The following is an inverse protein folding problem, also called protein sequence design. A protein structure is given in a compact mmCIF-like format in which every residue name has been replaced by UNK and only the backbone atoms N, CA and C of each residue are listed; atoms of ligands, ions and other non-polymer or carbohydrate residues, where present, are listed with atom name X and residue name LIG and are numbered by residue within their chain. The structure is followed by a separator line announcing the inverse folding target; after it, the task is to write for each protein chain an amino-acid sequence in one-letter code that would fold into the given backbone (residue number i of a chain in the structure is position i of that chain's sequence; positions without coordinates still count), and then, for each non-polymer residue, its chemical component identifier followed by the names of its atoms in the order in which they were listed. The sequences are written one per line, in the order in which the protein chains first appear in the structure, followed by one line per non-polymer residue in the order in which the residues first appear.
data_IF_787201652081
#
_entry.id   IF_787201652081
#
_cell.length_a   1.000
_cell.length_b   1.000
_cell.length_c   1.000
_cell.angle_alpha   90.00
_cell.angle_beta   90.00
_cell.angle_gamma   90.00
#
_symmetry.space_group_name_H-M   'P 1'
#
loop_
_entity.id
_entity.type
_entity.pdbx_description
1 polymer ?
#
# COMPACT_ATOMS: atom_id res chain seq x y z
N UNK A 1 5.36 -24.25 22.43
CA UNK A 1 6.09 -24.73 21.73
C UNK A 1 6.70 -23.87 20.57
N UNK A 2 8.40 -23.74 20.24
CA UNK A 2 8.54 -22.82 19.87
C UNK A 2 8.42 -24.19 18.28
N UNK A 3 9.06 -23.30 17.21
CA UNK A 3 9.09 -23.94 16.07
C UNK A 3 10.65 -23.23 15.40
N UNK A 4 11.35 -24.35 14.96
CA UNK A 4 12.30 -24.23 14.07
C UNK A 4 12.51 -24.26 13.02
N UNK A 5 12.41 -23.48 12.28
CA UNK A 5 12.82 -23.41 10.22
C UNK A 5 13.93 -23.53 9.75
N UNK A 6 14.39 -24.38 9.69
CA UNK A 6 15.64 -24.46 9.21
C UNK A 6 15.43 -24.44 7.48
N UNK A 7 16.66 -24.06 6.64
CA UNK A 7 17.41 -23.82 5.26
C UNK A 7 18.70 -22.66 4.84
N UNK A 8 18.48 -22.34 3.96
CA UNK A 8 18.81 -21.14 3.53
C UNK A 8 18.35 -19.38 4.29
N UNK A 9 18.95 -19.19 4.84
CA UNK A 9 17.85 -17.60 5.68
C UNK A 9 19.22 -16.63 4.86
N UNK A 10 18.00 -15.69 4.17
CA UNK A 10 18.91 -14.57 3.48
C UNK A 10 18.14 -13.17 4.74
N UNK A 11 18.61 -12.33 5.16
CA UNK A 11 18.19 -11.44 5.71
C UNK A 11 18.89 -10.14 5.47
N UNK A 12 18.39 -8.95 5.98
CA UNK A 12 19.24 -7.21 5.49
C UNK A 12 18.72 -6.84 7.04
N UNK A 13 20.02 -5.74 7.28
CA UNK A 13 20.38 -5.27 8.60
C UNK A 13 20.71 -4.05 8.25
N UNK A 14 20.34 -3.08 7.29
CA UNK A 14 20.70 -2.17 6.66
C UNK A 14 20.04 -1.55 5.05
N UNK A 15 20.20 -0.60 4.87
CA UNK A 15 20.09 -0.15 3.71
C UNK A 15 20.48 -0.26 2.64
N UNK A 16 20.71 -1.13 1.57
CA UNK A 16 21.48 -2.00 0.29
C UNK A 16 22.04 -0.87 -0.24
N UNK A 17 21.21 0.32 -0.73
CA UNK A 17 21.73 1.79 -1.04
C UNK A 17 22.81 2.18 -0.97
N UNK A 18 22.85 2.45 0.70
CA UNK A 18 23.91 3.19 1.43
C UNK A 18 25.33 1.79 1.52
N UNK A 19 25.21 0.43 2.45
CA UNK A 19 25.42 -0.43 2.50
C UNK A 19 25.89 -1.40 1.59
N UNK A 20 25.57 -1.50 0.22
CA UNK A 20 25.64 -1.96 -0.79
C UNK A 20 25.75 -3.62 0.00
N UNK A 21 26.26 -5.12 -0.83
CA UNK A 21 25.98 -6.25 -0.45
C UNK A 21 26.40 -6.14 1.29
N UNK A 22 26.99 -5.57 2.02
CA UNK A 22 27.10 -5.55 2.98
C UNK A 22 25.46 -5.37 4.24
N UNK A 23 24.76 -4.81 3.83
CA UNK A 23 23.54 -4.97 4.20
C UNK A 23 23.06 -6.13 4.44
N UNK A 24 23.05 -7.52 4.06
CA UNK A 24 22.75 -8.18 3.54
C UNK A 24 23.40 -9.41 4.45
N UNK A 25 22.33 -10.38 5.14
CA UNK A 25 23.11 -11.00 5.91
C UNK A 25 22.63 -12.47 4.76
N UNK A 26 23.54 -13.57 4.92
CA UNK A 26 23.04 -14.77 4.18
C UNK A 26 23.61 -16.52 4.95
N UNK A 27 23.02 -16.97 5.44
CA UNK A 27 22.96 -18.10 6.38
C UNK A 27 22.73 -19.18 5.43
N UNK A 28 24.21 -20.39 4.98
CA UNK A 28 23.84 -21.31 4.48
C UNK A 28 22.78 -22.45 4.79
N UNK A 29 23.34 -22.42 5.92
CA UNK A 29 22.76 -23.60 6.70
C UNK A 29 22.17 -22.90 8.25
N UNK A 30 21.26 -22.01 7.39
CA UNK A 30 20.41 -20.75 8.68
C UNK A 30 19.47 -21.56 9.13
N UNK A 31 19.20 -20.82 10.29
CA UNK A 31 17.10 -21.60 10.92
C UNK A 31 16.64 -20.03 11.80
N UNK A 32 15.66 -20.11 11.83
CA UNK A 32 14.42 -19.31 12.22
C UNK A 32 14.10 -19.78 13.42
N UNK A 33 13.90 -19.57 14.54
CA UNK A 33 13.03 -19.67 15.98
C UNK A 33 12.48 -18.79 16.05
N UNK A 34 10.89 -19.43 15.56
CA UNK A 34 9.52 -18.98 16.04
C UNK A 34 8.77 -19.30 17.67
N UNK A 35 8.46 -17.97 18.07
CA UNK A 35 7.82 -18.67 19.48
C UNK A 35 5.97 -17.34 19.82
N UNK A 36 5.32 -17.98 19.81
CA UNK A 36 4.14 -17.25 19.85
C UNK A 36 4.06 -16.26 18.16
N UNK A 37 4.13 -16.77 17.20
CA UNK A 37 4.29 -15.59 15.81
C UNK A 37 5.12 -14.17 15.98
N UNK A 38 6.41 -14.92 16.98
CA UNK A 38 7.23 -13.93 16.97
C UNK A 38 8.75 -14.35 16.49
N UNK A 39 9.72 -13.88 16.02
CA UNK A 39 10.92 -14.14 15.51
C UNK A 39 11.85 -13.86 16.70
N UNK A 40 11.97 -15.16 17.78
CA UNK A 40 12.98 -14.88 18.65
C UNK A 40 14.75 -15.25 19.01
N UNK A 41 14.99 -15.90 17.57
CA UNK A 41 16.14 -15.93 17.03
C UNK A 41 16.62 -16.15 15.76
N UNK A 42 17.50 -15.76 15.05
CA UNK A 42 17.99 -16.33 13.58
C UNK A 42 19.36 -16.42 14.00
N UNK A 43 20.00 -17.34 12.82
CA UNK A 43 21.34 -17.81 12.78
C UNK A 43 22.04 -19.21 12.04
N UNK A 44 23.19 -19.34 12.76
CA UNK A 44 23.02 -20.80 12.27
C UNK A 44 22.41 -21.96 12.67
N UNK A 45 21.54 -22.89 11.86
CA UNK A 45 20.64 -24.05 12.12
C UNK A 45 21.18 -25.45 13.23
N UNK A 46 22.89 -25.60 13.13
CA UNK A 46 22.60 -26.50 14.10
C UNK A 46 23.24 -25.69 15.65
N UNK A 47 23.55 -24.82 15.72
CA UNK A 47 23.89 -24.09 16.93
C UNK A 47 22.62 -23.62 17.26
N UNK A 48 21.12 -22.92 16.48
CA UNK A 48 19.88 -23.15 17.36
C UNK A 48 18.71 -24.33 17.70
N UNK A 49 18.91 -25.53 16.61
CA UNK A 49 18.95 -26.86 17.47
C UNK A 49 19.51 -27.45 18.33
N UNK A 50 20.61 -27.05 18.42
CA UNK A 50 21.16 -27.06 20.20
C UNK A 50 20.19 -26.90 21.48
N UNK A 51 20.44 -25.04 21.19
CA UNK A 51 19.52 -24.19 22.24
C UNK A 51 17.88 -24.48 22.05
N UNK A 52 17.63 -25.36 21.25
CA UNK A 52 16.35 -25.05 21.50
C UNK A 52 16.04 -26.55 20.99
N UNK A 53 16.36 -27.80 22.01
CA UNK A 53 16.11 -29.38 21.31
C UNK A 53 14.63 -29.48 21.75
N UNK A 54 13.77 -29.19 21.77
CA UNK A 54 12.29 -29.14 22.05
C UNK A 54 11.22 -28.51 21.51
N UNK A 55 12.05 -27.75 20.27
CA UNK A 55 11.24 -26.73 19.08
C UNK A 55 10.80 -28.31 18.12
N UNK A 56 9.66 -27.79 17.53
CA UNK A 56 9.43 -28.49 16.36
C UNK A 56 9.76 -27.82 14.84
N UNK A 57 10.55 -28.87 14.54
CA UNK A 57 11.92 -28.53 13.22
C UNK A 57 10.78 -28.87 11.98
N UNK A 58 10.88 -28.04 10.96
CA UNK A 58 10.52 -27.81 9.64
C UNK A 58 12.01 -27.46 8.59
N UNK A 59 12.36 -28.29 8.05
CA UNK A 59 13.40 -28.36 7.21
C UNK A 59 13.26 -28.16 5.79
N UNK A 60 13.55 -27.17 5.32
CA UNK A 60 13.14 -26.78 3.95
C UNK A 60 14.46 -27.31 2.97
N UNK A 61 15.34 -27.35 3.73
CA UNK A 61 16.78 -27.98 2.87
C UNK A 61 17.28 -27.12 2.11
N UNK A 62 17.34 -27.38 0.53
CA UNK A 62 18.35 -26.15 0.49
C UNK A 62 16.77 -24.94 -0.16
N UNK A 63 16.05 -24.99 0.26
CA UNK A 63 15.31 -24.07 -0.36
C UNK A 63 15.75 -22.10 0.63
N UNK A 64 15.74 -21.43 0.02
CA UNK A 64 15.62 -19.67 0.76
C UNK A 64 14.35 -19.58 1.06
N UNK A 65 15.32 -18.96 2.72
CA UNK A 65 13.86 -18.70 3.47
C UNK A 65 14.36 -16.91 3.60
N UNK A 66 13.43 -16.03 3.12
CA UNK A 66 13.41 -14.44 3.50
C UNK A 66 12.41 -14.25 4.19
N UNK A 67 12.45 -12.82 4.50
CA UNK A 67 11.16 -12.30 5.37
C UNK A 67 9.82 -12.07 3.93
N UNK A 68 8.76 -12.60 4.39
CA UNK A 68 7.41 -11.83 3.77
C UNK A 68 7.83 -10.65 3.06
N UNK A 69 7.03 -10.86 1.42
CA UNK A 69 7.01 -9.66 0.95
C UNK A 69 6.26 -8.26 1.24
N UNK A 70 6.59 -7.14 0.98
CA UNK A 70 5.28 -6.06 1.52
C UNK A 70 5.16 -5.16 -0.01
N UNK A 71 4.06 -5.16 -0.51
CA UNK A 71 3.24 -4.51 -1.35
C UNK A 71 2.56 -2.88 -0.73
N UNK A 72 3.28 -2.38 -0.88
CA UNK A 72 3.40 -0.65 -0.14
C UNK A 72 1.96 -0.07 -1.09
N UNK A 73 1.29 -0.53 -1.83
CA UNK A 73 0.19 0.24 -3.09
C UNK A 73 -0.55 -0.88 -3.53
N UNK A 74 -1.75 -1.32 -3.49
CA UNK A 74 -2.73 -2.23 -4.44
C UNK A 74 -4.08 -1.42 -4.64
N UNK A 75 -4.93 -1.99 -5.40
CA UNK A 75 -6.07 -1.92 -4.69
C UNK A 75 -6.58 -3.61 -5.12
N UNK A 76 -7.19 -4.10 -4.11
CA UNK A 76 -8.01 -5.37 -4.34
C UNK A 76 -9.12 -5.19 -4.60
N UNK A 77 -10.17 -3.88 -4.71
CA UNK A 77 -11.25 -4.05 -5.81
C UNK A 77 -11.34 -3.98 -7.00
N UNK A 78 -9.68 -4.24 -7.46
CA UNK A 78 -9.32 -4.31 -8.99
C UNK A 78 -9.27 -5.68 -9.22
N UNK A 79 -8.76 -6.74 -8.28
CA UNK A 79 -8.57 -8.26 -8.70
C UNK A 79 -9.24 -8.55 -10.25
N UNK A 80 -10.35 -8.43 -10.47
CA UNK A 80 -10.97 -9.10 -11.78
C UNK A 80 -10.48 -8.36 -13.30
N UNK A 81 -9.89 -7.24 -12.57
CA UNK A 81 -9.62 -6.49 -14.37
C UNK A 81 -8.15 -6.23 -14.04
N UNK A 82 -7.23 -7.19 -13.22
CA UNK A 82 -5.69 -7.02 -13.80
C UNK A 82 -5.52 -7.54 -14.96
N UNK A 83 -4.77 -6.74 -15.83
CA UNK A 83 -4.00 -6.56 -17.14
C UNK A 83 -5.32 -6.17 -17.69
N UNK A 84 -5.95 -4.97 -17.42
CA UNK A 84 -7.05 -4.84 -18.93
C UNK A 84 -6.78 -3.76 -19.75
N UNK A 85 -6.49 -3.98 -21.28
CA UNK A 85 -5.53 -2.91 -22.01
C UNK A 85 -6.48 -1.72 -21.97
N UNK A 86 -5.35 -0.62 -21.81
CA UNK A 86 -5.83 0.36 -22.09
C UNK A 86 -5.22 1.46 -21.99
N UNK A 87 -5.46 2.33 -23.80
CA UNK A 87 -4.36 3.50 -23.66
C UNK A 87 -3.79 4.28 -22.70
N UNK A 88 -4.52 5.00 -21.84
CA UNK A 88 -4.30 5.96 -20.80
C UNK A 88 -5.21 5.73 -19.65
N UNK A 89 -4.69 6.64 -18.00
CA UNK A 89 -5.09 6.54 -17.02
C UNK A 89 -6.53 6.50 -16.84
N UNK A 90 -7.34 7.80 -17.59
CA UNK A 90 -8.12 8.53 -17.14
C UNK A 90 -9.23 7.46 -18.20
N UNK A 91 -8.96 7.38 -19.06
CA UNK A 91 -9.87 6.51 -19.81
C UNK A 91 -10.23 4.85 -19.16
N UNK A 92 -9.13 4.10 -18.27
CA UNK A 92 -8.96 3.07 -17.96
C UNK A 92 -10.19 2.82 -17.07
N UNK A 93 -9.61 4.47 -16.07
CA UNK A 93 -10.79 4.20 -15.02
C UNK A 93 -12.48 4.52 -15.23
N UNK A 94 -12.67 5.07 -16.18
CA UNK A 94 -13.85 4.88 -16.87
C UNK A 94 -14.18 3.79 -17.36
N UNK A 95 -13.77 2.93 -18.16
CA UNK A 95 -13.72 1.56 -18.64
C UNK A 95 -14.02 0.34 -17.66
N UNK A 96 -12.70 0.06 -16.85
CA UNK A 96 -12.76 -0.88 -16.16
C UNK A 96 -13.00 -0.70 -14.74
N UNK A 97 -12.33 0.74 -14.15
CA UNK A 97 -12.16 0.73 -12.54
C UNK A 97 -13.18 0.88 -11.71
N UNK A 98 -14.08 2.08 -12.66
CA UNK A 98 -15.26 2.62 -12.10
C UNK A 98 -16.26 1.27 -12.07
N UNK A 99 -16.38 0.51 -12.94
CA UNK A 99 -18.06 -0.31 -12.95
C UNK A 99 -17.24 -1.25 -12.38
N UNK A 100 -16.29 -2.08 -12.36
CA UNK A 100 -15.99 -2.87 -11.62
C UNK A 100 -16.00 -2.52 -9.60
N UNK A 101 -15.50 -1.46 -9.15
CA UNK A 101 -15.84 -1.00 -8.05
C UNK A 101 -17.14 -0.27 -7.68
N UNK A 102 -18.09 -0.51 -8.36
CA UNK A 102 -19.09 0.09 -8.06
C UNK A 102 -19.71 -1.21 -7.17
N UNK A 103 -19.50 -2.75 -7.94
CA UNK A 103 -20.25 -3.85 -7.64
C UNK A 103 -19.90 -4.28 -5.90
N UNK A 104 -18.75 -3.43 -5.49
CA UNK A 104 -18.41 -3.74 -3.32
C UNK A 104 -19.32 -3.24 -2.38
N UNK A 105 -20.58 -2.59 -3.08
CA UNK A 105 -21.59 -2.17 -2.52
C UNK A 105 -21.97 -3.44 -2.09
N UNK A 106 -21.77 -4.84 -2.84
CA UNK A 106 -22.30 -6.15 -2.22
C UNK A 106 -21.52 -6.61 -1.55
N UNK A 107 -22.01 -6.57 -0.47
CA UNK A 107 -20.90 -7.19 1.11
C UNK A 107 -20.94 -8.66 0.44
N UNK A 108 -21.17 -9.59 0.19
CA UNK A 108 -20.96 -11.08 -0.68
C UNK A 108 -20.21 -11.02 -1.20
N UNK A 109 -19.83 -9.77 -2.94
CA UNK A 109 -18.98 -10.01 -3.27
C UNK A 109 -17.78 -9.26 -3.13
N UNK A 110 -17.69 -8.42 -2.36
CA UNK A 110 -16.59 -7.93 -1.63
C UNK A 110 -15.99 -8.69 -0.76
N UNK A 111 -16.72 -9.90 0.10
CA UNK A 111 -15.84 -11.01 0.62
C UNK A 111 -15.42 -11.77 -0.01
N UNK A 112 -15.88 -12.17 -0.93
CA UNK A 112 -15.67 -13.16 -2.14
C UNK A 112 -14.02 -12.71 -2.85
N UNK A 113 -14.04 -11.42 -3.04
CA UNK A 113 -13.01 -10.77 -4.14
C UNK A 113 -11.67 -10.62 -2.49
N UNK A 114 -12.02 -10.39 -1.45
CA UNK A 114 -11.13 -10.11 -0.38
C UNK A 114 -10.36 -11.30 -0.20
N UNK A 115 -11.08 -12.28 0.09
CA UNK A 115 -10.78 -13.70 0.36
C UNK A 115 -10.34 -13.96 -1.07
N UNK A 116 -10.00 -13.97 -2.16
CA UNK A 116 -9.43 -14.39 -3.60
C UNK A 116 -8.49 -13.75 -3.23
N UNK A 117 -8.01 -12.30 -3.01
CA UNK A 117 -6.47 -11.60 -2.59
C UNK A 117 -5.98 -11.33 -1.97
N UNK A 118 -6.57 -11.87 -0.91
CA UNK A 118 -5.45 -12.82 0.28
C UNK A 118 -4.71 -13.94 -0.08
N UNK A 119 -5.05 -14.67 -0.86
CA UNK A 119 -5.26 -16.23 -1.22
C UNK A 119 -3.78 -15.96 -2.37
N UNK A 120 -4.62 -14.83 -3.33
CA UNK A 120 -3.43 -14.89 -4.02
C UNK A 120 -1.99 -13.99 -3.85
N UNK A 121 -1.94 -13.14 -3.11
CA UNK A 121 -1.13 -12.40 -2.75
C UNK A 121 -0.13 -13.58 -1.77
N UNK A 122 -0.87 -14.15 -0.79
CA UNK A 122 -0.26 -14.95 -0.29
C UNK A 122 0.79 -16.27 -0.79
N UNK A 123 0.13 -16.51 -1.92
CA UNK A 123 0.57 -17.74 -2.74
C UNK A 123 1.79 -17.08 -3.91
N UNK A 124 1.95 -16.03 -3.82
CA UNK A 124 3.22 -15.10 -4.57
C UNK A 124 3.88 -14.68 -3.38
N UNK A 125 3.92 -14.89 -2.17
CA UNK A 125 4.94 -14.43 -0.73
C UNK A 125 4.61 -13.36 -0.33
N UNK A 126 3.88 -12.32 -0.99
CA UNK A 126 3.18 -11.22 -0.35
C UNK A 126 2.51 -11.57 1.11
N UNK A 127 3.11 -11.02 2.07
CA UNK A 127 2.46 -11.25 4.16
C UNK A 127 2.02 -10.20 4.48
N UNK A 128 2.72 -9.19 3.87
CA UNK A 128 1.47 -7.66 3.90
C UNK A 128 1.58 -6.88 2.88
N UNK A 129 0.44 -6.07 2.83
CA UNK A 129 -0.15 -5.06 2.02
C UNK A 129 -0.63 -3.69 2.81
N UNK A 130 -0.56 -2.96 1.70
CA UNK A 130 -1.39 -1.54 2.15
C UNK A 130 -2.19 -1.36 0.82
N UNK A 131 -3.25 -1.45 1.16
CA UNK A 131 -4.60 -1.56 0.27
C UNK A 131 -5.37 -0.44 0.03
N UNK A 132 -5.83 0.13 -1.07
CA UNK A 132 -7.08 0.90 -1.35
C UNK A 132 -8.71 0.18 -1.09
N UNK A 133 -9.85 0.48 -0.25
CA UNK A 133 -10.78 -0.46 -0.44
C UNK A 133 -11.87 0.78 -1.70
N UNK A 134 -12.56 0.34 -1.74
CA UNK A 134 -13.80 1.27 -2.44
C UNK A 134 -14.53 2.45 -1.45
N UNK A 135 -15.35 3.60 -2.06
CA UNK A 135 -16.00 3.96 -1.76
C UNK A 135 -17.15 3.17 -0.38
N UNK A 136 -17.84 2.77 -1.00
CA UNK A 136 -18.32 1.53 -0.04
C UNK A 136 -17.86 0.97 1.39
N UNK A 137 -18.11 1.14 2.22
CA UNK A 137 -17.64 0.73 3.61
C UNK A 137 -17.92 -0.68 3.94
N UNK A 138 -18.75 -1.70 3.20
CA UNK A 138 -19.16 -3.09 2.60
C UNK A 138 -17.19 -3.57 2.31
N UNK A 139 -16.87 -2.97 1.56
CA UNK A 139 -15.44 -3.14 1.01
C UNK A 139 -14.18 -3.24 1.83
N UNK A 140 -14.34 -2.45 2.87
CA UNK A 140 -13.07 -2.79 3.89
C UNK A 140 -13.35 -3.43 4.82
N UNK A 141 -15.35 -3.30 5.42
CA UNK A 141 -14.48 -4.13 6.28
C UNK A 141 -15.35 -5.70 6.24
N UNK A 142 -15.06 -6.17 4.68
CA UNK A 142 -14.61 -7.38 3.88
C UNK A 142 -13.33 -7.57 3.90
N UNK A 143 -12.84 -6.88 3.72
CA UNK A 143 -11.23 -7.23 3.22
C UNK A 143 -10.23 -7.42 4.74
N UNK A 144 -10.84 -6.40 5.80
CA UNK A 144 -10.72 -6.64 7.51
C UNK A 144 -10.87 -7.50 8.06
N UNK A 145 -12.30 -8.25 7.62
CA UNK A 145 -12.31 -9.81 8.11
C UNK A 145 -12.02 -10.64 7.22
N UNK A 146 -11.53 -10.71 6.04
CA UNK A 146 -10.72 -11.63 5.61
C UNK A 146 -9.43 -11.91 6.10
N UNK A 147 -8.45 -10.36 6.19
CA UNK A 147 -7.16 -10.43 6.90
C UNK A 147 -6.89 -10.74 8.59
N UNK A 148 -8.59 -10.56 9.35
CA UNK A 148 -8.50 -11.02 10.49
C UNK A 148 -7.85 -12.26 10.85
N UNK A 149 -9.23 -13.16 10.17
CA UNK A 149 -9.17 -14.37 10.34
C UNK A 149 -8.14 -15.01 9.61
N UNK A 150 -7.06 -14.60 8.98
CA UNK A 150 -5.58 -15.14 8.58
C UNK A 150 -4.32 -14.42 9.30
N UNK A 151 -5.04 -14.19 10.12
CA UNK A 151 -4.05 -13.11 10.93
C UNK A 151 -2.97 -12.01 10.55
N UNK A 152 -3.64 -11.70 9.12
CA UNK A 152 -2.81 -10.79 8.56
C UNK A 152 -2.16 -9.90 8.80
N UNK A 153 -1.35 -9.30 8.72
CA UNK A 153 -0.58 -7.62 9.10
C UNK A 153 -1.29 -7.16 7.38
N UNK A 154 -2.19 -6.21 7.84
CA UNK A 154 -2.46 -5.39 6.64
C UNK A 154 -2.68 -3.94 6.72
N UNK A 155 -2.63 -3.39 5.82
CA UNK A 155 -3.00 -1.86 5.77
C UNK A 155 -4.43 -1.56 4.75
N UNK A 156 -5.56 -1.00 5.20
CA UNK A 156 -6.82 -0.38 3.84
C UNK A 156 -7.56 0.71 4.52
N UNK A 157 -8.08 1.13 3.49
CA UNK A 157 -8.90 2.60 3.68
C UNK A 157 -9.72 2.44 2.86
N UNK A 158 -11.08 2.90 3.22
CA UNK A 158 -12.13 3.32 2.30
C UNK A 158 -11.58 4.49 1.71
N UNK A 159 -12.00 4.33 0.05
CA UNK A 159 -11.35 5.03 -0.58
C UNK A 159 -12.25 6.29 -0.94
N UNK A 160 -11.88 7.60 -1.27
CA UNK A 160 -12.79 8.84 -0.68
C UNK A 160 -12.91 10.03 -2.05
N UNK A 161 -14.25 9.75 -2.69
CA UNK A 161 -14.22 10.59 -4.60
C UNK A 161 -15.42 11.26 -4.15
N UNK A 162 -15.62 12.43 -4.07
CA UNK A 162 -16.84 13.45 -4.20
C UNK A 162 -17.21 14.07 -5.81
N UNK A 163 -16.39 13.67 -6.33
CA UNK A 163 -16.78 14.59 -7.70
C UNK A 163 -15.87 13.74 -9.14
N UNK A 164 -15.83 13.84 -10.34
CA UNK A 164 -15.47 13.53 -11.34
C UNK A 164 -15.39 11.66 -11.76
N UNK A 165 -16.53 11.38 -10.98
CA UNK A 165 -16.10 10.37 -10.95
C UNK A 165 -18.35 9.60 -11.53
N UNK A 166 -18.33 8.45 -11.77
CA UNK A 166 -19.62 8.05 -12.01
C UNK A 166 -20.59 8.18 -10.56
N UNK A 167 -22.40 8.54 -10.54
CA UNK A 167 -23.25 9.27 -9.24
C UNK A 167 -22.71 7.81 -8.14
N UNK A 168 -22.93 6.80 -8.53
CA UNK A 168 -22.93 5.22 -7.29
C UNK A 168 -21.28 4.82 -7.39
N UNK A 169 -20.59 5.68 -7.37
CA UNK A 169 -19.11 5.90 -6.82
C UNK A 169 -18.52 7.13 -6.16
N UNK A 170 -19.48 7.91 -6.14
CA UNK A 170 -18.91 9.45 -5.25
C UNK A 170 -20.41 9.68 -3.91
N UNK A 171 -19.21 9.63 -3.01
CA UNK A 171 -19.56 10.51 -1.32
C UNK A 171 -20.16 11.75 -1.49
N UNK A 172 -19.77 12.09 -0.53
CA UNK A 172 -19.29 13.81 -0.03
C UNK A 172 -17.97 13.84 1.34
N UNK A 173 -17.69 15.14 1.72
CA UNK A 173 -16.85 15.06 2.33
C UNK A 173 -17.67 14.81 3.86
N UNK A 174 -18.30 15.23 4.49
CA UNK A 174 -19.04 14.45 5.44
C UNK A 174 -19.61 12.92 5.78
N UNK A 175 -19.80 12.47 4.27
CA UNK A 175 -19.71 10.74 4.76
C UNK A 175 -18.35 9.98 4.39
N UNK A 176 -17.31 10.83 3.61
CA UNK A 176 -16.12 10.79 3.60
C UNK A 176 -15.35 10.17 5.00
N UNK A 177 -15.55 11.82 5.44
CA UNK A 177 -15.12 11.62 7.28
C UNK A 177 -15.69 10.63 8.13
N UNK A 178 -16.83 10.59 8.30
CA UNK A 178 -17.89 9.89 9.05
C UNK A 178 -17.66 8.40 8.84
N UNK A 179 -17.81 8.51 7.76
CA UNK A 179 -17.59 6.25 7.45
C UNK A 179 -16.01 5.86 7.99
N UNK A 180 -15.19 6.95 7.52
CA UNK A 180 -13.58 6.82 7.51
C UNK A 180 -13.46 6.43 8.88
N UNK A 181 -13.72 7.58 9.60
CA UNK A 181 -13.77 8.00 11.15
C UNK A 181 -14.45 6.26 11.76
N UNK A 182 -14.95 6.13 11.32
CA UNK A 182 -16.18 5.00 11.96
C UNK A 182 -15.45 3.82 11.80
N UNK A 183 -14.49 3.14 10.81
CA UNK A 183 -14.08 2.08 10.08
C UNK A 183 -12.91 2.28 10.48
N UNK A 184 -12.05 3.47 11.03
CA UNK A 184 -10.91 3.32 11.60
C UNK A 184 -11.06 2.97 13.16
N UNK A 185 -11.98 3.61 13.94
CA UNK A 185 -12.46 3.11 15.39
C UNK A 185 -12.48 1.52 15.28
N UNK A 186 -12.98 0.92 14.45
CA UNK A 186 -13.49 -0.28 14.22
C UNK A 186 -12.22 -1.08 14.05
N UNK A 187 -11.44 -0.78 13.08
CA UNK A 187 -10.53 -1.98 12.91
C UNK A 187 -8.97 -1.25 13.15
N UNK A 188 -8.48 -0.18 13.31
CA UNK A 188 -7.54 0.47 13.59
C UNK A 188 -6.95 -0.36 14.83
N UNK A 189 -5.94 -0.68 14.31
CA UNK A 189 -5.02 -1.06 15.88
C UNK A 189 -5.50 -2.08 16.61
N UNK A 190 -6.52 -3.20 15.45
CA UNK A 190 -6.95 -4.36 15.94
C UNK A 190 -6.04 -5.87 15.37
N UNK A 191 -5.64 -6.57 16.19
CA UNK A 191 -4.52 -7.51 15.93
C UNK A 191 -3.16 -6.91 14.67
N UNK A 192 -3.20 -7.72 13.92
CA UNK A 192 -2.66 -7.07 12.94
C UNK A 192 -3.03 -5.60 11.75
N UNK A 193 -4.13 -5.22 12.14
CA UNK A 193 -4.77 -4.56 11.43
C UNK A 193 -4.58 -3.00 11.31
N UNK A 194 -4.68 -1.99 9.96
CA UNK A 194 -4.53 -0.48 10.00
C UNK A 194 -5.04 -0.34 9.02
N UNK A 195 -5.94 0.49 10.11
CA UNK A 195 -6.41 1.80 8.96
C UNK A 195 -5.88 2.88 8.30
N UNK A 196 -5.90 3.09 7.04
CA UNK A 196 -5.23 4.24 6.52
C UNK A 196 -6.28 5.42 5.83
N UNK A 197 -5.95 6.40 6.09
CA UNK A 197 -6.69 7.55 5.48
C UNK A 197 -6.42 7.79 3.95
N UNK A 198 -7.43 8.11 3.17
CA UNK A 198 -7.66 7.18 1.58
C UNK A 198 -8.33 7.89 0.56
N UNK A 199 -7.86 9.71 0.52
CA UNK A 199 -8.91 10.34 -0.64
C UNK A 199 -7.59 9.57 -1.89
N UNK A 200 -8.70 9.07 -2.77
CA UNK A 200 -8.19 8.30 -4.35
C UNK A 200 -6.99 9.45 -5.00
N UNK A 201 -7.20 10.67 -4.98
CA UNK A 201 -6.64 11.60 -5.81
C UNK A 201 -7.41 12.65 -5.90
N UNK A 202 -6.31 14.03 -5.47
CA UNK A 202 -7.15 15.28 -6.24
C UNK A 202 -7.88 15.50 -7.21
N UNK A 203 -7.90 15.03 -8.26
CA UNK A 203 -9.23 15.15 -9.42
C UNK A 203 -10.33 14.44 -8.54
N UNK A 204 -10.69 13.78 -8.11
CA UNK A 204 -11.43 12.91 -7.55
C UNK A 204 -12.28 13.90 -6.06
N UNK A 205 -11.74 14.42 -6.24
CA UNK A 205 -11.98 14.90 -4.16
C UNK A 205 -12.10 16.78 -4.31
N UNK A 206 -13.48 17.34 -3.84
CA UNK A 206 -13.50 18.42 -3.79
C UNK A 206 -12.19 18.88 -2.42
N UNK A 207 -12.05 20.20 -2.95
CA UNK A 207 -11.31 21.06 -1.62
C UNK A 207 -12.21 20.57 0.23
N UNK A 208 -13.16 20.37 0.09
CA UNK A 208 -14.17 20.36 1.45
C UNK A 208 -13.69 18.80 1.98
N UNK A 209 -13.71 18.03 1.21
CA UNK A 209 -13.30 16.09 1.35
C UNK A 209 -11.73 16.48 1.67
N UNK A 210 -10.98 16.71 0.69
CA UNK A 210 -9.76 16.88 1.05
C UNK A 210 -9.01 16.87 2.50
N UNK A 211 -10.32 18.45 2.71
CA UNK A 211 -9.62 18.89 3.98
C UNK A 211 -10.41 18.72 5.48
N UNK A 212 -11.49 17.44 4.98
CA UNK A 212 -12.41 16.91 6.30
C UNK A 212 -11.21 15.44 6.13
N UNK A 213 -10.62 14.82 5.03
CA UNK A 213 -10.14 13.22 5.41
C UNK A 213 -8.65 14.60 5.87
N UNK A 214 -8.19 15.37 5.91
CA UNK A 214 -6.60 15.72 6.43
C UNK A 214 -7.02 16.46 7.97
N UNK A 215 -8.21 16.87 8.03
CA UNK A 215 -8.86 17.07 9.91
C UNK A 215 -8.93 16.12 10.39
N UNK A 216 -9.18 14.66 9.66
CA UNK A 216 -9.22 13.33 10.20
C UNK A 216 -7.92 12.64 10.54
N UNK A 217 -6.99 12.72 9.89
CA UNK A 217 -5.82 12.73 9.68
C UNK A 217 -5.18 13.30 10.67
N UNK A 218 -5.37 14.55 10.93
CA UNK A 218 -4.08 15.11 11.98
C UNK A 218 -5.08 14.39 13.37
N UNK A 219 -6.22 14.19 13.76
CA UNK A 219 -6.83 13.44 14.78
C UNK A 219 -6.00 12.21 15.47
N UNK A 220 -5.57 11.64 14.22
CA UNK A 220 -5.27 10.44 14.32
C UNK A 220 -3.29 10.21 13.86
N UNK A 221 -2.57 10.18 14.47
CA UNK A 221 -0.87 10.67 14.06
C UNK A 221 -0.65 9.31 14.17
N UNK A 222 -0.94 8.11 14.80
CA UNK A 222 -0.58 6.72 14.51
C UNK A 222 -1.11 6.20 13.14
N UNK A 223 -2.20 6.88 12.57
CA UNK A 223 -2.35 6.47 11.36
C UNK A 223 -1.78 6.66 10.10
N UNK A 224 -1.42 5.93 8.60
CA UNK A 224 -1.39 6.42 7.72
C UNK A 224 -2.17 7.25 6.95
N UNK A 225 -1.73 7.43 5.32
CA UNK A 225 -2.41 8.13 4.89
C UNK A 225 -2.23 7.81 3.33
N UNK A 226 -2.67 7.27 2.40
CA UNK A 226 -2.35 7.11 1.24
C UNK A 226 -3.11 7.52 0.06
N UNK A 227 -2.56 8.23 -1.30
CA UNK A 227 -3.57 8.98 -2.19
C UNK A 227 -2.34 8.80 -3.40
N UNK A 228 -3.10 8.67 -5.04
CA UNK A 228 -2.15 9.21 -5.72
C UNK A 228 -1.47 10.41 -6.31
N UNK A 229 -0.18 10.44 -6.60
CA UNK A 229 0.55 11.81 -7.16
C UNK A 229 1.52 11.95 -8.31
N UNK A 230 1.17 12.58 -9.18
CA UNK A 230 2.01 13.29 -10.39
C UNK A 230 2.07 11.58 -11.29
N UNK A 231 1.65 10.64 -11.65
CA UNK A 231 1.63 9.63 -12.23
C UNK A 231 1.43 9.69 -13.38
N UNK A 232 0.49 10.84 -14.03
CA UNK A 232 0.74 11.17 -15.81
C UNK A 232 0.40 12.65 -16.10
N UNK A 233 1.30 12.35 -17.03
CA UNK A 233 1.52 14.57 -18.02
C UNK A 233 0.15 15.24 -17.61
N UNK A 234 -1.28 14.09 -18.29
CA UNK A 234 -2.54 14.79 -18.46
C UNK A 234 -3.93 15.03 -17.46
N UNK A 235 -2.98 13.95 -16.31
CA UNK A 235 -3.83 14.02 -14.60
C UNK A 235 -2.77 15.46 -14.21
N UNK A 236 -1.86 15.62 -14.39
CA UNK A 236 -1.51 16.76 -13.39
C UNK A 236 -1.83 18.15 -14.12
N UNK A 237 -2.09 18.05 -15.43
CA UNK A 237 -2.88 19.63 -16.35
C UNK A 237 -4.08 19.09 -15.89
N UNK A 238 -4.79 18.59 -15.70
CA UNK A 238 -5.61 18.08 -14.76
C UNK A 238 -5.97 18.47 -13.43
N UNK A 239 -5.27 18.38 -12.90
CA UNK A 239 -4.72 19.19 -11.36
C UNK A 239 -4.82 20.68 -10.82
N UNK A 240 -4.28 20.93 -12.52
CA UNK A 240 -4.11 22.41 -12.12
C UNK A 240 -5.15 23.00 -12.82
N UNK A 241 -5.93 22.51 -13.40
CA UNK A 241 -7.40 23.21 -13.68
C UNK A 241 -8.24 23.19 -12.76
N UNK A 242 -8.49 22.19 -11.70
CA UNK A 242 -9.00 21.79 -10.38
C UNK A 242 -8.94 22.54 -9.69
N UNK A 243 -7.31 22.97 -9.64
CA UNK A 243 -6.99 23.73 -8.38
C UNK A 243 -6.01 24.42 -9.03
N UNK A 244 -6.26 25.66 -9.32
CA UNK A 244 -5.39 26.99 -10.07
C UNK A 244 -4.64 27.80 -9.38
N UNK A 245 -5.04 27.61 -7.82
CA UNK A 245 -4.32 28.39 -6.56
C UNK A 245 -3.26 27.51 -6.14
N UNK A 246 -3.26 25.56 -6.30
CA UNK A 246 -2.32 25.24 -5.88
C UNK A 246 -0.94 25.23 -6.71
N UNK A 247 -0.17 25.56 -6.32
CA UNK A 247 1.78 25.90 -6.66
C UNK A 247 1.95 24.43 -7.90
N UNK A 248 1.74 23.19 -7.70
CA UNK A 248 1.96 21.82 -8.30
C UNK A 248 0.94 21.26 -7.35
N UNK A 249 1.14 19.65 -7.92
CA UNK A 249 0.10 18.82 -7.52
C UNK A 249 0.52 18.51 -5.87
N UNK A 250 1.32 18.26 -5.49
CA UNK A 250 1.39 18.13 -3.90
C UNK A 250 0.60 18.77 -2.99
N UNK A 251 0.79 19.93 -3.63
CA UNK A 251 0.00 21.39 -2.63
C UNK A 251 -1.17 21.55 -2.64
N UNK A 252 -2.12 20.58 -3.52
CA UNK A 252 -3.15 20.46 -3.17
C UNK A 252 -3.26 19.25 -2.21
N UNK A 253 -2.84 18.48 -1.78
CA UNK A 253 -2.35 17.72 -0.46
C UNK A 253 -1.67 18.57 0.67
N UNK A 254 -0.80 19.54 0.69
CA UNK A 254 -0.51 20.33 1.16
C UNK A 254 -1.26 21.09 2.37
N UNK A 255 -2.45 22.22 1.14
CA UNK A 255 -3.13 23.04 1.83
C UNK A 255 -4.06 22.15 2.61
N UNK A 256 -4.36 20.97 2.43
CA UNK A 256 -5.36 20.01 2.87
C UNK A 256 -4.87 19.60 4.34
N UNK A 257 -3.58 19.45 4.93
CA UNK A 257 -2.82 18.92 6.03
C UNK A 257 -2.43 17.42 5.95
N UNK A 258 -2.67 17.16 4.29
CA UNK A 258 -2.42 15.40 3.39
C UNK A 258 -1.29 15.40 3.59
N UNK A 259 -0.15 15.88 3.95
CA UNK A 259 1.63 15.71 3.92
C UNK A 259 1.99 15.74 5.21
N UNK A 260 2.81 14.96 5.09
CA UNK A 260 3.44 14.52 6.79
C UNK A 260 4.18 12.93 6.82
N UNK A 261 4.77 12.33 8.00
CA UNK A 261 5.31 11.23 8.45
C UNK A 261 3.92 10.30 8.16
N UNK A 262 4.37 8.79 7.65
CA UNK A 262 3.34 8.47 7.20
C UNK A 262 2.30 8.73 6.40
N UNK A 263 3.00 9.51 5.30
CA UNK A 263 2.01 9.59 3.99
C UNK A 263 2.86 8.86 2.99
N UNK A 264 2.01 7.91 2.29
CA UNK A 264 2.07 7.15 0.80
C UNK A 264 1.46 7.90 -0.29
N UNK A 265 2.65 8.37 -0.89
CA UNK A 265 1.97 8.76 -2.46
C UNK A 265 2.58 7.68 -3.60
N UNK A 266 1.53 7.07 -4.45
CA UNK A 266 1.86 6.17 -5.43
C UNK A 266 1.84 6.93 -6.38
N UNK A 267 3.38 6.23 -7.69
CA UNK A 267 3.85 6.45 -8.05
C UNK A 267 4.81 7.53 -8.34
N UNK A 268 4.20 8.51 -7.85
CA UNK A 268 5.26 9.86 -7.69
C UNK A 268 6.60 9.77 -8.67
N UNK A 269 5.87 9.79 -10.02
CA UNK A 269 6.77 9.72 -11.35
C UNK A 269 7.58 11.05 -11.75
N UNK A 270 6.42 12.28 -12.09
CA UNK A 270 6.59 13.35 -12.78
C UNK A 270 6.69 14.52 -11.83
N UNK A 271 7.37 14.31 -11.06
CA UNK A 271 7.63 14.86 -9.76
C UNK A 271 8.84 16.60 -9.81
N UNK A 272 8.09 17.46 -9.75
CA UNK A 272 8.81 18.88 -9.90
C UNK A 272 9.85 18.85 -8.64
N UNK A 273 11.28 19.16 -8.83
CA UNK A 273 11.61 19.64 -7.70
C UNK A 273 11.90 19.95 -6.47
N UNK A 274 10.52 20.46 -6.41
CA UNK A 274 9.78 21.33 -4.76
C UNK A 274 8.99 20.39 -4.57
N UNK A 275 8.62 20.03 -5.40
CA UNK A 275 7.88 18.46 -4.69
C UNK A 275 8.72 17.42 -4.11
N UNK A 276 9.84 16.99 -4.63
CA UNK A 276 10.94 16.28 -4.22
C UNK A 276 11.55 16.60 -2.71
N UNK A 277 12.10 17.89 -3.13
CA UNK A 277 12.21 18.26 -1.90
C UNK A 277 11.43 18.22 -0.36
N UNK A 278 10.05 18.75 -0.76
CA UNK A 278 9.33 19.11 -0.12
C UNK A 278 8.95 17.58 0.85
N UNK A 279 8.67 16.48 0.32
CA UNK A 279 8.40 14.86 0.29
C UNK A 279 9.35 14.87 1.27
N UNK A 280 10.55 14.74 0.95
CA UNK A 280 11.82 14.52 1.88
C UNK A 280 12.11 15.10 3.21
N UNK A 281 11.71 16.31 2.97
CA UNK A 281 11.50 17.24 4.41
C UNK A 281 10.55 17.08 5.86
N UNK A 282 9.40 16.53 4.92
CA UNK A 282 8.58 15.69 5.62
C UNK A 282 8.22 14.24 6.03
N UNK A 283 9.50 13.60 5.83
CA UNK A 283 9.45 12.05 5.42
C UNK A 283 8.66 11.21 4.88
N UNK A 284 7.80 11.95 3.97
CA UNK A 284 6.81 10.99 3.06
C UNK A 284 7.64 10.21 2.49
N UNK A 285 6.60 8.54 2.10
CA UNK A 285 6.72 7.84 1.33
C UNK A 285 6.56 7.70 0.28
N UNK A 286 7.32 7.86 -1.39
CA UNK A 286 7.13 7.70 -2.83
C UNK A 286 7.01 5.88 -3.03
N UNK A 287 5.42 5.48 -3.69
CA UNK A 287 5.76 4.48 -3.62
C UNK A 287 6.09 4.03 -5.15
N UNK A 288 6.93 3.19 -5.13
CA UNK A 288 7.37 2.83 -6.82
C UNK A 288 6.26 1.44 -7.20
N UNK A 289 5.66 1.75 -8.02
CA UNK A 289 4.78 0.83 -9.20
C UNK A 289 5.21 0.70 -10.86
N UNK A 290 6.25 -0.15 -10.52
CA UNK A 290 7.31 -0.35 -12.25
C UNK A 290 6.07 -1.41 -13.07
N UNK A 291 5.06 -2.31 -12.88
CA UNK A 291 4.58 -2.77 -13.83
C UNK A 291 3.08 -1.68 -14.41
N UNK A 292 2.49 -1.36 -13.08
CA UNK A 292 1.71 -0.15 -13.86
C UNK A 292 2.03 0.55 -14.75
N UNK A 293 3.44 1.64 -13.83
CA UNK A 293 3.97 2.41 -14.56
C UNK A 293 4.30 2.09 -16.05
N UNK A 294 4.57 1.12 -16.11
CA UNK A 294 4.96 0.81 -17.82
C UNK A 294 3.67 0.48 -18.82
N UNK A 295 2.84 -0.52 -18.03
CA UNK A 295 1.75 -0.94 -18.47
C UNK A 295 0.26 -0.37 -19.31
N UNK A 296 0.53 0.82 -18.22
CA UNK A 296 -0.78 1.79 -18.48
C UNK A 296 0.25 3.29 -19.05
N UNK A 297 1.64 3.34 -19.46
CA UNK A 297 2.36 4.37 -19.79
C UNK A 297 2.60 5.76 -19.24
N UNK A 298 2.97 5.54 -18.26
CA UNK A 298 2.82 6.76 -17.03
C UNK A 298 4.13 6.89 -16.93
N UNK A 299 5.32 6.46 -17.27
CA UNK A 299 6.61 6.48 -17.29
C UNK A 299 7.96 5.88 -16.64
N UNK A 300 8.70 6.50 -16.44
CA UNK A 300 9.59 5.68 -15.53
C UNK A 300 10.07 6.54 -14.22
N UNK A 301 10.04 6.03 -13.60
CA UNK A 301 10.33 6.32 -11.75
C UNK A 301 11.72 6.28 -11.61
N UNK A 302 12.51 7.66 -11.36
CA UNK A 302 14.04 7.57 -10.71
C UNK A 302 14.55 7.10 -9.98
N UNK A 303 14.12 6.17 -9.82
CA UNK A 303 14.50 5.00 -8.16
C UNK A 303 16.17 5.69 -8.02
N UNK A 304 16.62 5.47 -8.66
CA UNK A 304 18.56 6.16 -8.08
C UNK A 304 18.46 7.45 -7.70
N UNK A 305 17.88 8.28 -8.62
CA UNK A 305 18.37 9.59 -8.51
C UNK A 305 17.57 9.80 -6.96
N UNK A 306 16.13 9.42 -6.66
CA UNK A 306 15.25 9.72 -5.38
C UNK A 306 16.38 9.01 -4.23
N UNK A 307 16.38 7.43 -4.48
CA UNK A 307 16.76 6.82 -3.45
C UNK A 307 18.54 8.03 -2.84
N UNK A 308 19.29 8.42 -3.66
CA UNK A 308 20.30 8.49 -3.89
C UNK A 308 19.93 10.13 -2.95
N UNK A 309 18.96 11.20 -3.22
CA UNK A 309 18.47 12.23 -2.64
C UNK A 309 17.83 12.06 -1.19
N UNK A 310 17.37 10.94 -0.85
CA UNK A 310 17.21 10.55 0.96
C UNK A 310 16.01 9.95 0.71
N UNK A 311 15.37 9.69 -0.31
CA UNK A 311 13.63 9.57 -0.28
C UNK A 311 13.49 8.10 0.53
N UNK A 312 12.20 7.87 1.07
CA UNK A 312 11.84 6.70 1.17
C UNK A 312 10.90 5.94 0.47
N UNK A 313 11.15 5.09 -0.30
CA UNK A 313 10.67 4.46 -1.37
C UNK A 313 10.12 2.90 -0.92
N UNK A 314 9.25 2.60 -1.11
CA UNK A 314 8.15 1.31 -1.25
C UNK A 314 8.08 0.54 -2.76
N UNK A 315 8.21 -0.78 -2.67
CA UNK A 315 7.77 -1.22 -4.09
C UNK A 315 6.63 -1.91 -3.91
N UNK A 316 6.04 -1.88 -5.19
CA UNK A 316 4.39 -1.82 -5.03
C UNK A 316 3.79 -2.58 -6.36
N UNK A 317 2.85 -3.49 -6.45
CA UNK A 317 2.06 -4.51 -7.61
C UNK A 317 0.79 -3.08 -8.20
N UNK A 318 0.44 -2.60 -7.46
CA UNK A 318 -0.47 -1.75 -8.32
C UNK A 318 -1.40 -2.51 -9.16
N UNK A 319 -1.85 -3.25 -7.88
CA UNK A 319 -2.77 -4.86 -8.42
C UNK A 319 -4.35 -3.74 -9.21
N UNK A 320 -4.38 -4.12 -10.65
CA UNK A 320 -5.16 -3.61 -11.79
C UNK A 320 -4.88 -2.96 -12.59
N UNK A 321 -4.16 -1.04 -12.67
CA UNK A 321 -3.14 -0.81 -13.55
C UNK A 321 -2.12 -1.51 -13.49
N UNK A 322 -1.61 -2.18 -12.33
CA UNK A 322 -0.32 -3.18 -12.52
C UNK A 322 -0.72 -4.42 -13.62
N UNK A 323 0.13 -5.60 -14.36
CA UNK A 323 0.16 -6.91 -14.54
C UNK A 323 0.11 -7.47 -13.89
N UNK A 324 0.10 -7.41 -12.76
CA UNK A 324 0.71 -8.14 -11.45
C UNK A 324 -0.36 -8.26 -10.08
#
# INVERSE_FOLDING_TARGET
MADLILGQVLSFTGDPFVAGLAAARFERHGGVVIEAGRIVAVGDGADLRAAHPQARVTDYGAALISAGFIDAHAHYPQTAIIASWGKRLIEWLNTYTFPEEMRFGDAAYAAAVATRYLDLTQANGTTSVCTFGTIHPESVEAFFAAAQAREARVWAGKTCMDRNAPEGLCDTAQTAYDDSARLLARWHGVDRLSYVITPRFAPTSSREQLAALGALWAQHPDCLMQTHLSEQHDEIAWVKELFPEARDYLDTYEAAGLLGPGGLYGHAIHLEPRERDRLRAVDASLIHCPTSNSFIGSGLFDLAGLKAAGHRIGLATDTGGGSS
#
